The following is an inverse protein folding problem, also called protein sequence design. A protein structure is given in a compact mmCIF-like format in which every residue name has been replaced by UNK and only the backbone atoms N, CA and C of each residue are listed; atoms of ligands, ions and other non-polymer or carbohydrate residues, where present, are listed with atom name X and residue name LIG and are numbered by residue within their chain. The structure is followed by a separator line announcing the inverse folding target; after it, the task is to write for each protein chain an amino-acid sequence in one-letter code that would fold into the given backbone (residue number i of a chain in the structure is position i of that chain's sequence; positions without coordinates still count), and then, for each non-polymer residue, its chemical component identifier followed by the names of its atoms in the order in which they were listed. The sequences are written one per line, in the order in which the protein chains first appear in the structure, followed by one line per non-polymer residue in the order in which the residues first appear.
data_IF_517867202717
#
_entry.id   IF_517867202717
#
_cell.length_a   1.000
_cell.length_b   1.000
_cell.length_c   1.000
_cell.angle_alpha   90.00
_cell.angle_beta   90.00
_cell.angle_gamma   90.00
#
_symmetry.space_group_name_H-M   'P 1'
#
loop_
_entity.id
_entity.type
_entity.pdbx_description
1 polymer ?
#
# COMPACT_ATOMS: atom_id res chain seq x y z
N UNK A 1 -35.02 27.06 -34.60
CA UNK A 1 -33.57 27.76 -33.43
C UNK A 1 -32.96 26.24 -33.46
N UNK A 2 -31.89 25.96 -33.55
CA UNK A 2 -30.91 24.89 -33.48
C UNK A 2 -31.01 24.01 -31.95
N UNK A 3 -30.50 23.12 -32.06
CA UNK A 3 -29.38 22.11 -30.94
C UNK A 3 -28.78 21.13 -31.39
N UNK A 4 -27.79 20.86 -30.49
CA UNK A 4 -26.59 19.38 -30.96
C UNK A 4 -25.81 19.87 -32.42
N UNK A 5 -24.19 20.08 -31.63
CA UNK A 5 -23.41 20.49 -32.86
C UNK A 5 -23.06 18.56 -32.68
N UNK A 6 -22.99 18.36 -33.82
CA UNK A 6 -21.96 16.73 -34.37
C UNK A 6 -20.54 17.42 -33.85
N UNK A 7 -19.75 16.77 -33.24
CA UNK A 7 -17.98 16.84 -33.53
C UNK A 7 -17.88 14.90 -32.85
N UNK A 8 -17.97 13.62 -33.58
CA UNK A 8 -17.47 12.72 -33.23
C UNK A 8 -16.41 12.27 -34.34
N UNK A 9 -14.81 11.70 -34.13
CA UNK A 9 -13.93 11.51 -34.85
C UNK A 9 -12.98 12.62 -34.99
N UNK A 10 -11.97 12.81 -34.60
CA UNK A 10 -10.65 13.29 -34.44
C UNK A 10 -10.25 13.50 -33.66
N UNK A 11 -9.35 12.44 -32.79
CA UNK A 11 -8.18 12.33 -32.42
C UNK A 11 -7.20 11.03 -32.56
N UNK A 12 -6.37 11.22 -32.84
CA UNK A 12 -4.59 10.76 -33.89
C UNK A 12 -4.56 11.39 -34.80
N UNK A 13 -3.85 12.28 -35.63
CA UNK A 13 -2.45 12.30 -35.01
C UNK A 13 -1.70 13.85 -34.71
N UNK A 14 -0.98 13.80 -33.60
CA UNK A 14 -0.29 15.01 -33.78
C UNK A 14 1.02 14.46 -33.87
N UNK A 15 2.24 14.69 -33.76
CA UNK A 15 4.02 14.68 -33.76
C UNK A 15 4.15 13.96 -32.35
N UNK A 16 4.92 12.86 -32.25
CA UNK A 16 6.34 12.20 -32.80
C UNK A 16 7.45 13.66 -32.76
N UNK A 17 7.80 14.03 -31.59
CA UNK A 17 8.99 14.41 -31.16
C UNK A 17 9.53 13.46 -29.98
N UNK A 18 10.41 12.57 -30.12
CA UNK A 18 12.00 12.75 -29.78
C UNK A 18 12.01 11.29 -29.81
N UNK A 19 13.18 11.01 -30.31
CA UNK A 19 13.53 9.59 -31.00
C UNK A 19 13.80 8.33 -30.98
N UNK A 20 12.46 7.51 -30.92
CA UNK A 20 12.71 6.43 -30.33
C UNK A 20 12.81 5.18 -31.58
N UNK A 21 13.58 4.42 -31.85
CA UNK A 21 13.94 3.15 -33.16
C UNK A 21 12.46 2.95 -33.26
N UNK A 22 12.36 3.01 -34.68
CA UNK A 22 11.58 2.57 -35.56
C UNK A 22 11.25 1.47 -36.11
N UNK A 23 11.57 0.32 -35.77
CA UNK A 23 11.61 -1.73 -35.21
C UNK A 23 11.19 -2.11 -34.66
N UNK A 24 10.13 -1.88 -33.69
CA UNK A 24 9.64 -2.26 -32.74
C UNK A 24 8.17 -2.02 -33.19
N UNK A 25 7.79 -0.60 -33.64
CA UNK A 25 6.47 -0.69 -34.09
C UNK A 25 6.00 -0.99 -35.77
N UNK A 26 6.59 -1.11 -36.08
CA UNK A 26 6.30 -2.42 -37.39
C UNK A 26 6.56 -3.99 -37.16
N UNK A 27 7.12 -4.25 -36.01
CA UNK A 27 6.45 -5.79 -35.54
C UNK A 27 5.19 -6.24 -35.10
N UNK A 28 4.46 -4.95 -34.19
CA UNK A 28 3.42 -4.62 -33.50
C UNK A 28 2.75 -4.68 -35.03
N UNK A 29 2.50 -4.03 -35.91
CA UNK A 29 1.89 -4.14 -37.00
C UNK A 29 1.84 -5.28 -38.27
N UNK A 30 2.93 -6.01 -38.10
CA UNK A 30 2.72 -7.42 -38.59
C UNK A 30 2.27 -8.02 -37.97
N UNK A 31 2.36 -8.36 -37.02
CA UNK A 31 1.67 -9.19 -35.84
C UNK A 31 0.11 -9.22 -36.03
N UNK A 32 -0.73 -8.36 -35.38
CA UNK A 32 -2.18 -8.01 -35.81
C UNK A 32 -2.82 -7.87 -37.08
N UNK A 33 -1.66 -7.99 -38.03
CA UNK A 33 -2.39 -8.72 -39.73
C UNK A 33 -2.40 -9.84 -39.85
N UNK A 34 -1.93 -10.81 -39.29
CA UNK A 34 -1.71 -12.26 -39.19
C UNK A 34 -3.09 -12.80 -38.55
N UNK A 35 -3.48 -12.47 -37.88
CA UNK A 35 -4.18 -13.34 -36.98
C UNK A 35 -6.37 -12.96 -36.46
N UNK A 36 -6.58 -12.46 -37.80
CA UNK A 36 -7.64 -11.78 -37.59
C UNK A 36 -8.07 -11.82 -39.05
N UNK A 37 -7.64 -12.55 -39.70
CA UNK A 37 -8.23 -12.86 -41.24
C UNK A 37 -9.01 -14.20 -41.68
N UNK A 38 -8.95 -15.12 -40.81
CA UNK A 38 -9.58 -16.64 -41.30
C UNK A 38 -10.62 -16.80 -40.18
N UNK A 39 -12.03 -16.44 -40.06
CA UNK A 39 -13.42 -16.61 -39.58
C UNK A 39 -14.61 -16.28 -40.06
N UNK A 40 -14.33 -15.05 -41.00
CA UNK A 40 -15.59 -15.24 -41.81
C UNK A 40 -15.14 -15.79 -43.23
N UNK A 41 -15.25 -17.13 -43.76
CA UNK A 41 -15.42 -17.89 -45.19
C UNK A 41 -15.86 -19.04 -45.19
N UNK A 42 -16.48 -19.39 -43.83
CA UNK A 42 -17.36 -20.51 -44.05
C UNK A 42 -18.10 -20.54 -43.34
N UNK A 43 -19.71 -19.83 -44.46
CA UNK A 43 -20.88 -20.82 -44.69
C UNK A 43 -21.97 -19.91 -45.40
N UNK A 44 -21.63 -21.01 -46.61
CA UNK A 44 -22.54 -20.32 -47.84
C UNK A 44 -24.10 -20.52 -47.97
N UNK A 45 -24.74 -19.53 -47.97
CA UNK A 45 -26.02 -19.80 -48.59
C UNK A 45 -26.98 -19.98 -48.09
N UNK A 46 -28.11 -19.23 -47.57
CA UNK A 46 -29.61 -19.26 -47.42
C UNK A 46 -30.49 -18.06 -47.66
N UNK A 47 -30.54 -17.97 -49.11
CA UNK A 47 -31.54 -16.61 -49.46
C UNK A 47 -33.10 -17.31 -49.25
N UNK A 48 -33.87 -15.67 -48.61
CA UNK A 48 -35.28 -16.13 -48.97
C UNK A 48 -35.61 -16.35 -47.46
N UNK A 49 -36.22 -15.23 -46.82
CA UNK A 49 -37.25 -14.79 -45.84
C UNK A 49 -36.46 -13.62 -44.87
N UNK A 50 -37.46 -12.17 -45.59
CA UNK A 50 -37.08 -11.48 -44.56
C UNK A 50 -37.88 -10.80 -43.18
N UNK A 51 -36.90 -11.56 -42.26
CA UNK A 51 -37.21 -10.77 -41.01
C UNK A 51 -35.74 -11.30 -40.17
N UNK A 52 -34.78 -10.55 -39.79
CA UNK A 52 -33.61 -11.15 -39.23
C UNK A 52 -32.85 -10.11 -38.73
N UNK A 53 -32.72 -8.62 -39.15
CA UNK A 53 -31.66 -7.64 -38.78
C UNK A 53 -31.02 -7.90 -36.89
N UNK A 54 -31.41 -8.82 -36.23
CA UNK A 54 -31.57 -8.40 -34.70
C UNK A 54 -31.03 -9.79 -34.02
N UNK A 55 -30.49 -10.43 -34.67
CA UNK A 55 -29.63 -11.99 -33.89
C UNK A 55 -27.72 -11.87 -33.97
N UNK A 56 -26.99 -10.69 -34.54
CA UNK A 56 -25.63 -10.59 -33.99
C UNK A 56 -24.87 -9.49 -32.65
N UNK A 57 -26.47 -9.04 -32.65
CA UNK A 57 -25.94 -8.09 -31.50
C UNK A 57 -26.22 -8.54 -29.59
N UNK A 58 -26.91 -9.74 -30.14
CA UNK A 58 -27.75 -9.98 -28.71
C UNK A 58 -26.82 -11.45 -28.50
N UNK A 59 -25.49 -11.86 -28.62
CA UNK A 59 -24.79 -12.97 -28.17
C UNK A 59 -23.54 -12.54 -27.39
N UNK A 60 -23.60 -11.42 -27.13
CA UNK A 60 -22.80 -10.44 -26.19
C UNK A 60 -23.35 -10.04 -24.81
N UNK A 61 -23.52 -10.72 -24.42
CA UNK A 61 -25.16 -10.43 -22.94
C UNK A 61 -25.20 -11.36 -22.64
N UNK A 62 -24.94 -12.50 -23.03
CA UNK A 62 -25.61 -13.75 -22.03
C UNK A 62 -24.52 -15.10 -22.38
N UNK A 63 -24.03 -15.64 -21.74
CA UNK A 63 -23.19 -16.92 -21.19
C UNK A 63 -22.12 -17.09 -21.29
N UNK A 64 -21.03 -16.83 -20.43
CA UNK A 64 -20.13 -17.33 -19.49
C UNK A 64 -20.14 -17.54 -17.70
N UNK A 65 -21.55 -18.08 -17.34
CA UNK A 65 -21.39 -18.57 -16.47
C UNK A 65 -21.04 -19.70 -15.85
N UNK A 66 -19.65 -20.06 -14.68
CA UNK A 66 -19.45 -20.92 -13.81
C UNK A 66 -18.69 -22.50 -14.56
N UNK A 67 -17.73 -22.65 -13.91
CA UNK A 67 -17.42 -23.40 -13.31
C UNK A 67 -15.47 -23.73 -12.94
N UNK A 68 -15.04 -23.04 -12.19
CA UNK A 68 -13.66 -23.75 -11.77
C UNK A 68 -14.42 -23.55 -10.13
N UNK A 69 -14.24 -24.43 -8.84
CA UNK A 69 -13.94 -24.55 -7.90
C UNK A 69 -12.93 -24.21 -7.19
N UNK A 70 -12.43 -23.68 -6.31
CA UNK A 70 -11.53 -23.83 -5.29
C UNK A 70 -10.38 -23.18 -4.96
N UNK A 71 -10.40 -22.30 -4.54
CA UNK A 71 -9.58 -22.39 -2.99
C UNK A 71 -9.60 -20.75 -2.67
N UNK A 72 -10.67 -20.83 -1.01
CA UNK A 72 -10.63 -20.12 -0.66
C UNK A 72 -9.60 -19.72 0.26
N UNK A 73 -8.86 -18.86 -0.25
CA UNK A 73 -7.71 -18.42 0.82
C UNK A 73 -8.36 -16.52 0.92
N UNK A 74 -8.62 -17.18 2.38
CA UNK A 74 -8.94 -15.67 3.22
C UNK A 74 -7.19 -15.48 3.45
N UNK A 75 -6.87 -14.53 2.49
CA UNK A 75 -5.57 -13.77 3.03
C UNK A 75 -6.00 -12.84 3.99
N UNK A 76 -6.57 -12.96 5.08
CA UNK A 76 -6.84 -12.02 6.38
C UNK A 76 -5.52 -11.13 5.81
N UNK A 77 -6.04 -9.89 4.85
CA UNK A 77 -5.43 -8.74 5.40
C UNK A 77 -4.99 -8.38 6.28
N UNK A 78 -4.04 -8.62 7.45
CA UNK A 78 -3.84 -7.79 8.78
C UNK A 78 -2.26 -7.31 7.85
N UNK A 79 -2.18 -6.02 7.94
CA UNK A 79 -0.96 -5.64 8.07
C UNK A 79 -0.18 -5.95 9.35
N UNK A 80 1.33 -6.82 9.35
CA UNK A 80 1.53 -7.37 10.47
C UNK A 80 2.63 -6.13 11.14
N UNK A 81 2.83 -6.12 12.39
CA UNK A 81 3.70 -5.06 12.95
C UNK A 81 5.57 -5.30 12.91
N UNK A 82 5.44 -6.71 12.41
CA UNK A 82 6.77 -7.36 12.43
C UNK A 82 7.04 -7.86 10.48
N UNK A 83 7.75 -7.83 9.75
CA UNK A 83 8.16 -8.36 8.65
C UNK A 83 8.39 -9.33 8.88
N UNK A 84 8.37 -10.59 8.02
CA UNK A 84 9.05 -11.97 8.01
C UNK A 84 10.32 -12.11 8.09
N UNK A 85 10.59 -13.22 8.48
CA UNK A 85 12.30 -13.00 8.95
C UNK A 85 13.48 -13.17 7.89
N UNK A 86 12.77 -13.41 6.36
CA UNK A 86 13.47 -13.61 5.25
C UNK A 86 13.22 -12.33 4.43
N UNK A 87 13.02 -11.35 5.48
CA UNK A 87 12.20 -10.07 4.81
C UNK A 87 13.38 -9.19 3.77
N UNK A 88 13.51 -9.06 2.79
CA UNK A 88 14.42 -7.62 1.90
C UNK A 88 14.49 -6.01 3.22
N UNK A 89 15.55 -5.31 2.90
CA UNK A 89 15.66 -4.20 3.36
C UNK A 89 14.45 -2.83 3.41
N UNK A 90 13.89 -3.54 2.51
CA UNK A 90 13.16 -2.53 1.46
C UNK A 90 11.44 -2.82 2.43
N UNK A 91 11.47 -4.05 2.18
CA UNK A 91 9.92 -4.66 3.03
C UNK A 91 10.26 -4.46 4.40
N UNK A 92 11.55 -4.41 5.02
CA UNK A 92 11.64 -4.01 6.78
C UNK A 92 11.44 -2.88 6.76
N UNK A 93 12.06 -1.83 5.45
CA UNK A 93 11.86 -0.47 5.75
C UNK A 93 9.88 -0.04 5.42
N UNK A 94 9.59 -0.32 4.58
CA UNK A 94 8.05 -0.23 4.22
C UNK A 94 7.25 -0.93 5.47
N UNK A 95 7.31 -2.27 5.94
CA UNK A 95 6.69 -2.32 7.57
C UNK A 95 7.09 -1.19 8.61
N UNK A 96 8.20 -0.72 8.88
CA UNK A 96 8.38 0.14 9.81
C UNK A 96 7.71 1.56 9.71
N UNK A 97 7.97 1.94 8.13
CA UNK A 97 6.59 2.96 7.75
C UNK A 97 5.65 2.95 7.98
N UNK A 98 4.82 1.61 7.39
CA UNK A 98 3.31 1.46 8.03
C UNK A 98 2.95 1.97 9.40
N UNK A 99 3.82 0.65 10.49
CA UNK A 99 3.52 1.05 11.80
C UNK A 99 3.60 2.48 12.10
N UNK A 100 4.90 3.23 11.74
CA UNK A 100 5.43 4.56 11.59
C UNK A 100 3.89 5.27 11.60
N UNK A 101 3.23 5.01 10.26
CA UNK A 101 1.89 5.99 9.85
C UNK A 101 0.59 5.21 10.56
N UNK A 102 0.64 4.07 11.19
CA UNK A 102 -0.54 3.61 12.07
C UNK A 102 -0.44 4.64 13.57
N UNK A 103 0.34 4.36 14.18
CA UNK A 103 0.54 4.98 15.28
C UNK A 103 0.36 6.75 15.67
N UNK A 104 1.15 6.88 14.22
CA UNK A 104 0.74 8.64 14.31
C UNK A 104 -0.91 9.23 14.01
N UNK A 105 -1.51 8.23 13.80
CA UNK A 105 -2.75 8.27 13.43
C UNK A 105 -3.12 8.96 12.09
N UNK A 106 -2.85 8.82 11.05
CA UNK A 106 -2.59 9.10 9.59
C UNK A 106 -3.75 9.33 9.04
N UNK A 107 -4.18 9.73 7.91
CA UNK A 107 -5.14 10.08 7.38
C UNK A 107 -5.50 8.64 6.75
N UNK A 108 -6.77 8.20 7.06
CA UNK A 108 -6.54 6.68 6.31
C UNK A 108 -6.06 6.13 4.71
N UNK A 109 -6.35 7.36 4.41
CA UNK A 109 -5.75 7.28 3.14
C UNK A 109 -4.23 6.94 2.82
N UNK A 110 -3.40 8.28 3.68
CA UNK A 110 -2.20 8.15 3.70
C UNK A 110 -1.92 6.21 3.95
N UNK A 111 -2.83 5.58 5.59
CA UNK A 111 -1.94 4.34 5.76
C UNK A 111 -2.08 3.59 4.94
N UNK A 112 -3.41 3.47 4.03
CA UNK A 112 -3.61 2.00 3.25
C UNK A 112 -2.40 1.85 1.58
N UNK A 113 -2.16 3.30 1.90
CA UNK A 113 -1.41 3.59 0.47
C UNK A 113 0.07 2.76 1.00
N UNK A 114 0.24 3.53 2.46
CA UNK A 114 1.97 2.47 2.54
C UNK A 114 1.40 1.12 2.54
N UNK A 115 0.34 0.94 3.36
CA UNK A 115 0.16 -0.41 3.89
C UNK A 115 -0.17 -1.74 2.62
N UNK A 116 -1.04 -0.52 1.37
CA UNK A 116 -0.60 -1.53 0.34
C UNK A 116 0.73 -2.11 -0.28
N UNK A 117 1.36 -1.27 -0.21
CA UNK A 117 2.89 -0.94 -0.78
C UNK A 117 3.58 -1.99 0.11
N UNK A 118 3.41 -1.62 0.93
CA UNK A 118 4.29 -2.55 2.02
C UNK A 118 3.73 -4.28 1.67
N UNK A 119 2.43 -4.69 1.22
CA UNK A 119 2.09 -5.70 1.12
C UNK A 119 2.55 -5.87 -0.44
N UNK A 120 2.52 -5.63 -1.18
CA UNK A 120 3.38 -6.08 -2.96
C UNK A 120 4.49 -6.16 -2.38
N UNK A 121 5.40 -5.19 -1.62
CA UNK A 121 6.96 -5.76 -2.03
C UNK A 121 7.34 -6.81 -0.70
N UNK A 122 6.73 -7.31 0.49
CA UNK A 122 7.13 -7.80 1.35
C UNK A 122 6.34 -9.28 0.72
N UNK A 123 5.92 -9.26 -0.24
CA UNK A 123 5.16 -10.50 -1.12
C UNK A 123 5.91 -11.20 -2.17
N UNK A 124 6.78 -10.26 -2.67
CA UNK A 124 7.62 -10.55 -4.07
C UNK A 124 8.95 -10.96 -3.77
N UNK A 125 9.69 -12.16 -4.07
CA UNK A 125 10.85 -12.46 -4.51
C UNK A 125 11.52 -11.61 -5.38
N UNK A 126 12.72 -10.96 -4.94
CA UNK A 126 14.22 -10.44 -5.48
C UNK A 126 14.36 -10.71 -6.72
N UNK A 127 13.73 -10.53 -7.75
CA UNK A 127 14.05 -10.37 -9.37
C UNK A 127 13.41 -9.27 -10.01
N UNK A 128 14.82 -8.44 -9.75
CA UNK A 128 15.05 -6.98 -10.70
C UNK A 128 13.78 -6.08 -11.14
N UNK A 129 14.27 -4.77 -10.13
CA UNK A 129 14.20 -3.99 -10.84
C UNK A 129 14.73 -2.45 -9.86
N UNK A 130 15.93 -1.55 -10.02
CA UNK A 130 16.37 -0.66 -9.09
C UNK A 130 15.25 0.54 -9.49
N UNK A 131 14.38 0.52 -10.10
CA UNK A 131 13.31 0.88 -10.60
C UNK A 131 12.85 2.29 -9.05
N UNK A 132 12.37 3.54 -9.24
CA UNK A 132 12.04 4.39 -8.50
C UNK A 132 10.31 3.62 -7.92
N UNK A 133 10.46 3.24 -6.45
CA UNK A 133 9.30 2.91 -6.08
C UNK A 133 8.57 4.11 -5.96
N UNK A 134 7.01 3.70 -6.52
CA UNK A 134 6.34 4.76 -6.03
C UNK A 134 4.78 4.44 -5.50
N UNK A 135 4.26 5.35 -4.71
CA UNK A 135 3.31 5.29 -4.16
C UNK A 135 1.80 4.96 -5.24
N UNK A 136 1.27 4.25 -4.94
CA UNK A 136 0.23 4.56 -6.06
C UNK A 136 -0.71 5.50 -6.36
N UNK A 137 -0.02 6.70 -5.76
CA UNK A 137 -0.31 7.90 -5.92
C UNK A 137 0.24 8.97 -6.98
N UNK A 138 1.18 8.41 -7.61
CA UNK A 138 2.25 8.46 -8.47
C UNK A 138 3.17 9.11 -7.80
N UNK A 139 3.57 9.82 -6.09
CA UNK A 139 4.51 9.84 -5.32
C UNK A 139 5.41 9.38 -5.13
N UNK A 140 7.08 9.76 -5.21
CA UNK A 140 8.19 8.90 -5.03
C UNK A 140 8.34 8.26 -3.87
N UNK A 141 8.00 7.20 -3.79
CA UNK A 141 8.20 6.37 -2.25
C UNK A 141 9.53 6.20 -1.85
N UNK A 142 10.96 6.35 -2.73
CA UNK A 142 11.71 5.87 -2.04
C UNK A 142 13.20 6.96 -3.54
N UNK A 143 13.77 7.36 -3.11
CA UNK A 143 15.12 8.03 -3.79
C UNK A 143 16.42 7.68 -3.30
N UNK A 144 16.73 6.87 -4.14
CA UNK A 144 18.02 6.03 -3.59
C UNK A 144 18.22 5.59 -2.28
N UNK A 145 18.16 5.97 -1.03
CA UNK A 145 18.38 5.42 0.47
C UNK A 145 17.61 6.17 1.32
N UNK A 146 17.21 7.08 0.71
CA UNK A 146 16.00 8.23 1.17
C UNK A 146 14.70 7.73 0.99
N UNK A 147 13.86 7.36 1.96
CA UNK A 147 12.57 7.07 1.82
C UNK A 147 11.11 8.55 2.18
N UNK A 148 9.99 8.19 1.25
CA UNK A 148 8.97 9.33 1.81
C UNK A 148 8.00 8.84 1.75
N UNK A 149 7.01 9.26 2.89
CA UNK A 149 5.63 9.43 2.99
C UNK A 149 4.89 9.72 1.64
N UNK A 150 3.76 8.85 1.19
CA UNK A 150 2.89 9.53 0.24
C UNK A 150 2.37 11.08 0.03
N UNK A 151 2.56 12.09 1.29
CA UNK A 151 2.59 12.77 1.57
C UNK A 151 4.14 14.17 1.36
N UNK A 152 4.95 13.40 0.94
CA UNK A 152 5.72 13.71 0.61
C UNK A 152 6.76 14.29 1.33
N UNK A 153 6.54 13.62 3.00
CA UNK A 153 7.40 14.23 3.86
C UNK A 153 8.19 13.10 4.00
N UNK A 154 9.72 13.30 4.40
CA UNK A 154 10.80 12.16 4.31
C UNK A 154 10.33 11.29 5.95
N UNK A 155 10.46 9.67 5.21
CA UNK A 155 10.29 8.86 6.37
C UNK A 155 11.49 8.70 6.94
N UNK A 156 12.45 8.06 6.14
CA UNK A 156 13.86 7.65 6.17
C UNK A 156 14.93 8.80 5.61
N UNK A 157 16.10 8.64 6.34
CA UNK A 157 17.02 9.57 5.93
C UNK A 157 18.23 8.52 5.49
N UNK A 158 18.93 8.90 4.40
CA UNK A 158 20.24 8.06 4.28
C UNK A 158 21.03 7.40 5.08
N UNK A 159 20.90 7.70 6.17
CA UNK A 159 21.51 7.74 7.55
C UNK A 159 21.27 6.46 8.08
N UNK A 160 20.39 5.62 7.94
CA UNK A 160 19.82 4.67 8.16
C UNK A 160 19.45 4.53 9.50
N UNK A 161 19.70 5.73 10.39
CA UNK A 161 19.38 5.48 11.65
C UNK A 161 18.28 6.49 12.12
N UNK A 162 17.60 7.46 11.37
CA UNK A 162 16.83 8.29 11.86
C UNK A 162 14.95 8.03 11.32
N UNK A 163 14.18 8.22 11.27
CA UNK A 163 13.08 7.49 10.89
C UNK A 163 11.58 9.06 11.40
N UNK A 164 11.08 8.95 11.12
CA UNK A 164 9.69 10.26 10.99
C UNK A 164 8.59 9.38 10.41
N UNK A 165 7.57 10.08 11.88
CA UNK A 165 6.18 10.58 11.37
C UNK A 165 6.23 10.57 10.15
N UNK A 166 4.54 10.60 9.53
CA UNK A 166 4.16 11.57 8.42
C UNK A 166 3.57 12.63 9.11
N UNK A 167 3.67 13.39 10.16
CA UNK A 167 3.60 14.86 10.24
C UNK A 167 4.66 15.06 10.28
N UNK A 168 6.21 14.92 10.43
CA UNK A 168 7.38 14.92 9.80
C UNK A 168 8.69 15.35 11.14
N UNK A 169 7.52 14.40 12.48
CA UNK A 169 8.50 14.38 13.25
C UNK A 169 9.53 13.18 13.62
N UNK A 170 10.62 13.28 14.70
CA UNK A 170 11.20 11.95 14.51
C UNK A 170 10.73 11.46 15.84
N UNK A 171 10.21 10.17 14.63
CA UNK A 171 10.20 8.52 15.77
C UNK A 171 11.45 7.49 15.92
N UNK A 172 12.21 8.01 15.37
CA UNK A 172 13.58 7.39 16.37
C UNK A 172 15.14 8.05 16.09
N UNK A 173 15.73 8.14 16.71
CA UNK A 173 16.90 8.60 16.63
C UNK A 173 17.94 7.96 17.27
N UNK A 174 19.40 7.30 16.76
CA UNK A 174 20.36 6.25 17.59
C UNK A 174 19.39 5.27 18.69
N UNK A 175 18.82 4.71 18.09
CA UNK A 175 17.62 3.70 19.11
C UNK A 175 16.56 4.49 20.42
N UNK A 176 16.89 5.85 20.27
CA UNK A 176 15.71 6.74 21.22
C UNK A 176 14.89 6.83 20.42
N UNK A 177 13.08 6.42 20.97
CA UNK A 177 12.06 6.47 20.54
C UNK A 177 11.34 7.49 20.99
N UNK A 178 10.23 8.39 20.18
CA UNK A 178 9.63 8.71 20.63
C UNK A 178 8.41 9.47 20.07
N UNK A 179 7.42 9.59 20.94
CA UNK A 179 5.92 9.68 20.13
C UNK A 179 5.89 10.79 19.30
N UNK A 180 4.23 10.80 18.71
CA UNK A 180 3.89 11.42 17.49
C UNK A 180 3.48 13.15 18.07
N UNK A 181 3.64 13.37 19.41
CA UNK A 181 3.45 14.30 20.05
C UNK A 181 4.85 15.18 20.14
N UNK A 182 6.16 14.15 19.89
CA UNK A 182 7.88 14.56 20.26
C UNK A 182 8.10 14.48 21.38
N UNK A 183 7.42 13.98 22.58
CA UNK A 183 7.70 13.55 23.83
C UNK A 183 8.77 12.34 23.56
N UNK A 184 9.32 12.15 24.02
CA UNK A 184 10.24 11.17 24.39
C UNK A 184 9.78 9.83 24.89
N UNK A 185 9.91 8.61 24.15
CA UNK A 185 9.33 7.41 24.63
C UNK A 185 10.17 6.48 25.89
N UNK A 186 11.75 6.71 25.02
CA UNK A 186 12.65 5.27 25.28
C UNK A 186 14.03 6.46 25.24
N UNK A 187 14.47 6.76 26.09
CA UNK A 187 15.30 7.35 26.43
C UNK A 187 17.00 6.34 26.83
N UNK A 188 17.63 5.25 26.26
CA UNK A 188 18.62 4.30 26.49
C UNK A 188 17.35 2.77 27.06
N UNK A 189 17.60 2.69 28.50
CA UNK A 189 16.30 1.43 29.23
C UNK A 189 15.23 2.15 29.80
N UNK A 190 15.07 3.43 29.74
CA UNK A 190 14.18 4.22 29.83
C UNK A 190 13.12 4.16 29.58
N UNK A 191 11.76 3.63 29.93
CA UNK A 191 10.49 4.31 29.42
C UNK A 191 9.87 5.39 29.79
N UNK A 192 8.98 6.10 28.83
CA UNK A 192 8.45 7.61 29.21
C UNK A 192 7.09 7.23 28.80
N UNK A 193 5.56 7.64 29.67
CA UNK A 193 4.63 7.64 29.36
C UNK A 193 4.40 8.55 28.25
N UNK A 194 3.33 8.78 27.13
CA UNK A 194 3.23 10.22 26.69
C UNK A 194 2.97 11.49 26.97
N UNK A 195 3.18 12.08 28.36
CA UNK A 195 3.15 12.90 28.67
C UNK A 195 4.67 13.62 29.52
N UNK A 196 5.36 12.22 29.26
CA UNK A 196 6.78 12.41 29.60
C UNK A 196 7.20 12.35 30.97
N UNK A 197 6.74 11.53 31.81
CA UNK A 197 6.69 10.87 33.02
C UNK A 197 7.52 9.56 33.11
N UNK A 198 8.69 9.54 33.75
CA UNK A 198 9.32 7.90 33.05
C UNK A 198 8.81 6.98 33.87
N UNK A 199 8.77 5.86 33.97
CA UNK A 199 8.44 4.48 34.05
C UNK A 199 9.26 3.14 33.81
N UNK A 200 8.43 1.88 34.06
CA UNK A 200 9.37 0.82 33.67
C UNK A 200 8.63 0.50 32.86
N UNK A 201 8.67 -0.61 31.68
CA UNK A 201 8.08 -1.25 30.47
C UNK A 201 6.99 -1.95 31.35
N UNK A 202 7.14 -2.43 31.60
CA UNK A 202 6.14 -3.87 32.34
C UNK A 202 4.86 -2.13 33.16
N UNK A 203 5.22 -1.36 33.86
CA UNK A 203 4.66 -0.24 34.22
C UNK A 203 3.23 0.29 33.30
N UNK A 204 4.31 0.75 32.29
CA UNK A 204 3.76 1.47 30.92
C UNK A 204 2.98 0.64 29.52
N UNK A 205 3.66 -1.12 29.89
CA UNK A 205 2.46 -1.59 28.75
C UNK A 205 1.13 -1.92 29.98
N UNK A 206 1.38 -2.34 31.47
CA UNK A 206 0.26 -2.53 32.03
C UNK A 206 -0.85 -1.51 32.35
N UNK A 207 -0.28 -0.15 32.49
CA UNK A 207 -1.31 0.90 32.26
C UNK A 207 -1.96 0.95 30.78
N UNK A 208 -0.83 0.81 29.53
CA UNK A 208 -1.46 1.12 28.47
C UNK A 208 -2.75 -0.01 28.04
N UNK A 209 -2.55 -1.26 28.80
CA UNK A 209 -3.49 -2.37 28.23
C UNK A 209 -4.91 -2.26 29.68
N UNK A 210 -4.51 -1.64 30.65
CA UNK A 210 -5.85 -1.10 31.48
C UNK A 210 -6.91 -0.33 30.94
N UNK A 211 -6.27 0.49 29.80
CA UNK A 211 -6.65 1.71 29.07
C UNK A 211 -7.54 0.95 27.86
N UNK A 212 -6.44 0.36 27.05
CA UNK A 212 -7.14 -0.58 25.78
C UNK A 212 -8.01 -1.64 25.67
N UNK A 213 -7.41 -2.45 26.73
CA UNK A 213 -8.22 -3.53 26.72
C UNK A 213 -7.33 -4.74 26.44
N UNK A 214 -7.33 -6.36 26.93
CA UNK A 214 -6.59 -7.49 27.40
C UNK A 214 -6.87 -7.41 26.31
N UNK A 215 -7.63 -7.66 25.56
CA UNK A 215 -7.41 -8.25 23.50
C UNK A 215 -7.17 -7.94 23.00
N UNK A 216 -6.86 -6.45 23.00
CA UNK A 216 -6.17 -5.15 21.96
C UNK A 216 -4.72 -5.44 22.18
N UNK A 217 -4.47 -5.66 23.60
CA UNK A 217 -3.05 -5.36 23.95
C UNK A 217 -2.41 -6.85 23.60
N UNK A 218 -3.24 -8.11 23.85
CA UNK A 218 -2.51 -9.50 23.32
C UNK A 218 -2.64 -9.78 22.02
N UNK A 219 -3.44 -9.05 21.25
CA UNK A 219 -3.23 -8.77 19.50
C UNK A 219 -2.44 -8.09 19.19
N UNK A 220 -1.75 -7.69 19.70
CA UNK A 220 -0.33 -6.47 19.11
C UNK A 220 0.55 -6.94 19.53
N UNK A 221 0.50 -7.57 21.21
CA UNK A 221 1.96 -8.24 21.44
C UNK A 221 2.15 -10.14 20.58
N UNK A 222 1.28 -10.63 20.54
CA UNK A 222 1.08 -11.57 20.24
C UNK A 222 2.58 -11.38 18.70
N UNK A 223 1.66 -10.60 17.67
CA UNK A 223 2.49 -10.25 16.46
C UNK A 223 4.25 -9.96 16.08
N UNK A 224 4.67 -9.75 17.47
CA UNK A 224 6.12 -9.52 17.95
C UNK A 224 6.66 -10.11 18.94
N UNK A 225 6.38 -11.37 19.47
CA UNK A 225 6.59 -11.96 20.37
C UNK A 225 8.19 -12.55 20.14
N UNK A 226 8.19 -13.24 18.97
CA UNK A 226 9.47 -13.20 18.44
C UNK A 226 10.17 -12.78 17.23
N UNK A 227 9.99 -11.68 17.79
CA UNK A 227 10.26 -10.52 16.63
C UNK A 227 11.80 -9.54 17.34
N UNK A 228 12.84 -9.13 16.75
CA UNK A 228 13.52 -8.63 17.40
C UNK A 228 13.58 -7.23 18.19
N UNK A 229 13.89 -6.53 18.90
CA UNK A 229 14.33 -5.57 19.91
C UNK A 229 13.42 -4.16 19.14
N UNK A 230 13.31 -4.19 18.36
CA UNK A 230 12.82 -2.87 17.46
C UNK A 230 11.33 -3.19 17.18
N UNK A 231 10.91 -4.06 17.05
CA UNK A 231 9.50 -4.30 16.64
C UNK A 231 8.80 -4.63 18.13
N UNK A 232 9.46 -4.85 19.04
CA UNK A 232 9.06 -5.02 20.69
C UNK A 232 8.45 -3.27 21.10
N UNK A 233 9.95 -3.09 21.17
CA UNK A 233 10.06 -1.49 21.11
C UNK A 233 9.00 -0.65 20.48
N UNK A 234 8.55 -1.05 19.22
CA UNK A 234 7.52 -0.34 18.55
C UNK A 234 6.44 -0.57 18.79
N UNK A 235 5.99 -2.09 18.92
CA UNK A 235 4.79 -1.88 19.58
C UNK A 235 4.26 -1.47 21.50
N UNK A 236 5.47 -1.67 21.85
CA UNK A 236 5.21 -0.81 23.34
C UNK A 236 4.44 0.70 23.19
N UNK A 237 5.52 1.40 22.34
CA UNK A 237 5.51 2.53 21.83
C UNK A 237 4.02 2.39 21.20
N UNK A 238 3.59 1.60 20.17
CA UNK A 238 2.04 1.98 19.79
C UNK A 238 1.04 1.78 21.02
N UNK A 239 1.10 0.90 21.46
CA UNK A 239 0.32 0.65 22.72
C UNK A 239 -0.02 1.89 23.94
N UNK A 240 1.02 2.13 23.94
CA UNK A 240 1.50 3.22 24.99
C UNK A 240 0.49 4.64 24.14
N UNK A 241 0.94 4.75 23.05
CA UNK A 241 0.36 6.12 22.36
C UNK A 241 -1.35 5.92 22.19
N UNK A 242 -1.88 4.76 21.35
CA UNK A 242 -3.31 4.74 21.71
C UNK A 242 -4.05 4.83 22.88
N UNK A 243 -3.12 4.15 23.87
CA UNK A 243 -4.19 4.29 25.45
C UNK A 243 -4.11 5.61 25.90
N UNK A 244 -2.96 6.30 25.60
CA UNK A 244 -2.91 8.55 26.29
C UNK A 244 -3.82 9.00 25.10
N UNK A 245 -4.26 8.66 23.52
CA UNK A 245 -5.04 8.87 23.19
C UNK A 245 -6.71 8.43 23.14
N UNK A 246 -6.84 7.22 23.54
CA UNK A 246 -8.31 6.74 24.37
C UNK A 246 -8.48 7.17 25.75
N UNK A 247 -7.53 7.81 26.82
CA UNK A 247 -7.89 8.56 27.80
C UNK A 247 -8.08 9.95 27.84
N UNK A 248 -7.77 10.36 27.04
CA UNK A 248 -7.39 11.86 26.70
C UNK A 248 -8.62 12.39 25.79
N UNK A 249 -9.39 11.54 24.93
CA UNK A 249 -10.94 11.43 24.42
C UNK A 249 -11.80 11.33 25.78
N UNK A 250 -11.72 10.26 26.63
CA UNK A 250 -12.57 10.57 27.55
C UNK A 250 -12.72 11.13 28.59
N UNK A 251 -11.06 11.71 28.70
CA UNK A 251 -11.24 13.06 30.05
C UNK A 251 -12.13 14.37 29.50
N UNK A 252 -12.44 14.43 28.13
CA UNK A 252 -12.94 15.70 27.32
C UNK A 252 -14.60 15.23 27.24
N UNK A 253 -15.09 14.14 27.55
CA UNK A 253 -16.81 13.95 27.63
C UNK A 253 -17.14 14.01 28.90
#
# INVERSE_FOLDING_TARGET
MKPAIQVLISAIPLLVQHGVNNQSVKKAQKAYRKSFLPFCLLFPSLEGLGVGSAFCLLALVMGFASNHASANTDVESSSSLAPPLEATEDCTDLTLIAGLARIAEASPNLINIVEDQQLLDCQVSEEQTKSLVRWSNGESAKIGRVWYYPNGLTAKYWSGSVWHYPNGKTAISKSDWYYPNGQTAKYGSGWHYPDGNCSSEDDLLSWACSILGEEHCEAVLSQVEDADDLWQEMAVMELSWHAYVKSNSLRRQ
#
